data_IF_489356628484
#
_entry.id   IF_489356628484
#
_cell.length_a   1.000
_cell.length_b   1.000
_cell.length_c   1.000
_cell.angle_alpha   90.00
_cell.angle_beta   90.00
_cell.angle_gamma   90.00
#
_symmetry.space_group_name_H-M   'P 1'
#
loop_
_entity.id
_entity.type
_entity.pdbx_description
1 polymer ?
#
# COMPACT_ATOMS: atom_id res chain seq x y z
N UNK A 1 35.58 33.73 47.91
CA UNK A 1 35.86 32.96 46.87
C UNK A 1 34.13 33.31 46.28
N UNK A 2 34.98 32.80 44.27
CA UNK A 2 33.49 34.00 43.61
C UNK A 2 33.30 33.01 42.52
N UNK A 3 32.18 32.00 42.17
CA UNK A 3 32.48 31.46 41.37
C UNK A 3 31.92 31.67 39.49
N UNK A 4 33.23 32.46 38.70
CA UNK A 4 32.62 32.91 37.65
C UNK A 4 31.39 31.45 36.71
N UNK A 5 30.48 32.41 36.28
CA UNK A 5 29.52 31.35 35.52
C UNK A 5 29.88 31.73 33.86
N UNK A 6 30.15 30.61 33.14
CA UNK A 6 30.68 30.45 31.67
C UNK A 6 28.87 30.64 30.87
N UNK A 7 29.04 31.70 30.40
CA UNK A 7 27.81 32.10 29.52
C UNK A 7 28.38 31.28 27.87
N UNK A 8 27.04 30.75 27.62
CA UNK A 8 26.75 29.69 26.64
C UNK A 8 26.65 31.04 25.32
N UNK A 9 27.22 30.45 24.11
CA UNK A 9 27.50 31.29 23.15
C UNK A 9 25.42 31.06 22.61
N UNK A 10 24.69 32.14 22.07
CA UNK A 10 23.40 32.10 21.58
C UNK A 10 23.01 31.61 19.77
N UNK A 11 22.48 30.12 19.90
CA UNK A 11 22.46 29.50 18.97
C UNK A 11 21.10 30.81 18.02
N UNK A 12 21.57 31.58 17.33
CA UNK A 12 20.95 32.50 16.02
C UNK A 12 20.29 31.33 15.18
N UNK A 13 18.97 31.35 15.63
CA UNK A 13 18.16 30.30 13.99
C UNK A 13 17.44 31.65 13.43
N UNK A 14 18.56 31.14 12.08
CA UNK A 14 17.71 32.22 11.11
C UNK A 14 16.38 31.37 10.70
N UNK A 15 15.84 32.65 10.77
CA UNK A 15 14.52 32.51 10.61
C UNK A 15 14.06 32.69 8.95
N UNK A 16 14.23 31.69 7.97
CA UNK A 16 13.92 32.02 6.85
C UNK A 16 12.17 31.90 6.77
N UNK A 17 12.24 32.97 6.14
CA UNK A 17 10.35 33.39 5.66
C UNK A 17 10.23 32.95 4.52
N UNK A 18 9.41 31.96 4.09
CA UNK A 18 8.87 31.70 2.83
C UNK A 18 7.97 32.46 2.49
N UNK A 19 9.08 33.47 1.07
CA UNK A 19 8.14 34.27 0.24
C UNK A 19 6.99 33.67 -0.96
N UNK A 20 5.85 32.71 0.22
CA UNK A 20 4.70 32.50 -0.67
C UNK A 20 3.40 33.20 -0.59
N UNK A 21 3.24 34.12 -1.56
CA UNK A 21 1.51 34.98 -1.07
C UNK A 21 0.96 34.10 -2.45
N UNK A 22 0.25 33.24 -1.78
CA UNK A 22 -0.67 32.76 -2.41
C UNK A 22 -2.19 33.64 -2.83
N UNK A 23 -2.69 33.93 -4.08
CA UNK A 23 -3.21 34.58 -4.20
C UNK A 23 -4.78 34.07 -4.28
N UNK A 24 -5.97 33.75 -3.98
CA UNK A 24 -7.49 33.56 -4.17
C UNK A 24 -7.51 33.84 -5.80
N UNK A 25 -8.60 33.03 -6.48
CA UNK A 25 -9.15 33.51 -7.58
C UNK A 25 -9.96 34.02 -7.33
N UNK A 26 -10.65 35.31 -8.01
CA UNK A 26 -12.07 36.09 -7.39
C UNK A 26 -12.56 35.57 -8.45
N UNK A 27 -13.97 35.72 -8.24
CA UNK A 27 -15.02 34.74 -9.11
C UNK A 27 -16.15 36.00 -9.76
N UNK A 28 -16.36 36.52 -10.72
CA UNK A 28 -17.54 36.81 -11.02
C UNK A 28 -17.70 38.46 -11.84
N UNK A 29 -17.74 38.77 -13.08
CA UNK A 29 -18.84 39.67 -13.67
C UNK A 29 -18.48 39.81 -15.14
N UNK A 30 -20.02 40.32 -15.37
CA UNK A 30 -20.12 40.86 -17.22
C UNK A 30 -20.75 41.89 -16.93
N UNK A 31 -21.41 42.56 -18.20
CA UNK A 31 -21.15 42.22 -19.38
C UNK A 31 -20.49 43.45 -20.53
N UNK A 32 -20.18 43.35 -21.96
CA UNK A 32 -20.65 43.41 -23.01
C UNK A 32 -20.02 44.95 -22.80
N UNK A 33 -19.58 45.31 -24.57
CA UNK A 33 -19.90 44.73 -26.37
C UNK A 33 -18.61 45.47 -26.99
N UNK A 34 -18.30 45.16 -28.24
CA UNK A 34 -18.99 45.10 -29.41
C UNK A 34 -18.78 43.91 -30.35
N UNK A 35 -18.43 43.01 -31.63
CA UNK A 35 -19.68 43.18 -32.69
C UNK A 35 -19.03 41.73 -33.25
N UNK A 36 -19.48 40.92 -34.51
CA UNK A 36 -20.57 41.59 -35.30
C UNK A 36 -21.12 40.50 -36.74
N UNK A 37 -21.57 40.38 -37.34
CA UNK A 37 -22.34 40.27 -38.20
C UNK A 37 -22.38 38.72 -38.32
N UNK A 38 -23.71 38.04 -38.35
CA UNK A 38 -24.29 36.92 -38.62
C UNK A 38 -23.67 35.19 -39.08
N UNK A 39 -24.80 34.44 -38.80
CA UNK A 39 -25.98 34.51 -38.79
C UNK A 39 -26.33 32.90 -38.93
N UNK A 40 -27.51 32.35 -37.82
CA UNK A 40 -28.16 30.92 -37.31
C UNK A 40 -28.85 30.92 -36.69
N UNK A 41 -30.62 30.82 -36.76
CA UNK A 41 -31.72 30.51 -36.49
C UNK A 41 -31.50 29.06 -36.29
N UNK A 42 -32.00 28.09 -35.34
CA UNK A 42 -33.74 28.36 -34.45
C UNK A 42 -33.67 26.99 -33.81
N UNK A 43 -34.48 26.44 -32.56
CA UNK A 43 -34.60 27.75 -31.20
C UNK A 43 -34.62 26.96 -29.99
N UNK A 44 -34.71 27.51 -28.59
CA UNK A 44 -35.84 27.59 -27.74
C UNK A 44 -35.81 26.95 -27.45
N UNK A 45 -35.74 26.38 -25.86
CA UNK A 45 -36.49 26.30 -24.21
C UNK A 45 -37.63 24.99 -24.32
N UNK A 46 -37.54 24.40 -23.20
CA UNK A 46 -37.72 25.24 -21.67
C UNK A 46 -38.31 23.92 -20.44
N UNK A 47 -37.39 24.26 -19.42
CA UNK A 47 -38.23 23.35 -18.03
C UNK A 47 -37.54 21.97 -17.86
N UNK A 48 -37.86 21.73 -16.73
CA UNK A 48 -38.50 20.47 -16.06
C UNK A 48 -39.14 20.75 -14.52
N UNK A 49 -39.95 19.69 -13.94
CA UNK A 49 -40.14 18.40 -13.79
C UNK A 49 -41.15 17.73 -13.86
N UNK A 50 -41.22 16.72 -13.90
CA UNK A 50 -42.64 15.86 -13.77
C UNK A 50 -42.44 14.49 -13.01
N UNK A 51 -43.00 13.76 -12.49
CA UNK A 51 -42.71 12.48 -11.50
C UNK A 51 -43.81 10.69 -12.06
N UNK A 52 -43.65 10.16 -11.65
CA UNK A 52 -43.93 8.78 -11.89
C UNK A 52 -44.20 8.05 -12.86
N UNK A 53 -44.00 6.90 -13.27
CA UNK A 53 -44.32 5.60 -13.68
C UNK A 53 -43.17 4.87 -13.84
N UNK A 54 -43.99 3.57 -12.56
CA UNK A 54 -43.13 2.05 -13.26
C UNK A 54 -42.91 1.95 -14.61
N UNK A 55 -42.53 1.58 -15.12
CA UNK A 55 -42.39 0.48 -15.92
C UNK A 55 -41.41 -0.77 -16.28
N UNK A 56 -41.96 -2.19 -16.41
CA UNK A 56 -41.34 -3.88 -15.73
C UNK A 56 -40.65 -3.61 -17.12
N UNK A 57 -39.55 -3.33 -17.34
CA UNK A 57 -38.30 -4.11 -18.23
C UNK A 57 -37.51 -4.63 -17.92
N UNK A 58 -37.45 -6.09 -18.30
CA UNK A 58 -36.71 -7.31 -17.96
C UNK A 58 -35.42 -7.28 -18.84
N UNK A 59 -34.37 -6.42 -18.90
CA UNK A 59 -33.27 -6.53 -19.31
C UNK A 59 -31.94 -7.99 -18.75
N UNK A 60 -31.78 -8.56 -20.00
CA UNK A 60 -31.14 -9.75 -19.17
C UNK A 60 -29.60 -9.21 -18.84
N UNK A 61 -29.32 -9.04 -17.60
CA UNK A 61 -27.68 -8.24 -17.58
C UNK A 61 -27.27 -9.50 -17.61
N UNK A 62 -26.18 -9.60 -18.34
CA UNK A 62 -25.00 -10.70 -18.81
C UNK A 62 -23.97 -9.73 -17.89
N UNK A 63 -23.80 -11.30 -16.90
CA UNK A 63 -22.65 -10.97 -15.63
C UNK A 63 -21.70 -10.67 -16.73
N UNK A 64 -21.32 -8.77 -15.85
CA UNK A 64 -20.24 -8.63 -16.59
C UNK A 64 -18.69 -9.15 -15.78
N UNK A 65 -17.86 -9.21 -16.87
CA UNK A 65 -16.94 -10.10 -16.67
C UNK A 65 -16.25 -9.56 -15.12
N UNK A 66 -16.37 -10.33 -14.46
CA UNK A 66 -15.94 -10.54 -12.56
C UNK A 66 -14.38 -10.32 -12.63
N UNK A 67 -13.61 -9.20 -13.04
CA UNK A 67 -11.82 -10.06 -13.14
C UNK A 67 -11.48 -9.68 -11.93
N UNK A 68 -11.50 -11.00 -11.09
CA UNK A 68 -11.00 -11.15 -9.90
C UNK A 68 -9.31 -10.88 -9.80
N UNK A 69 -8.92 -10.07 -9.02
CA UNK A 69 -7.75 -9.23 -8.50
C UNK A 69 -7.17 -10.31 -8.11
N UNK A 70 -5.86 -10.97 -8.17
CA UNK A 70 -4.88 -11.88 -7.39
C UNK A 70 -4.21 -10.34 -6.52
N UNK A 71 -4.65 -10.41 -4.90
CA UNK A 71 -3.79 -9.67 -4.40
C UNK A 71 -3.03 -10.70 -3.18
N UNK A 72 -1.56 -10.75 -3.14
CA UNK A 72 -0.68 -11.30 -2.39
C UNK A 72 -0.39 -10.45 -1.33
N UNK A 73 0.13 -10.78 -0.55
CA UNK A 73 0.76 -10.52 0.83
C UNK A 73 1.73 -11.17 1.26
N UNK A 74 2.60 -10.87 1.50
CA UNK A 74 4.02 -11.35 2.44
C UNK A 74 4.10 -11.29 3.89
N UNK A 75 3.93 -12.37 4.69
CA UNK A 75 3.95 -13.00 5.58
C UNK A 75 4.62 -13.39 6.41
N UNK A 76 5.26 -13.36 7.70
CA UNK A 76 6.30 -13.88 8.01
C UNK A 76 5.75 -13.53 9.60
N UNK A 77 6.62 -14.17 10.59
CA UNK A 77 6.33 -14.03 11.95
C UNK A 77 6.10 -12.30 12.43
N UNK A 78 6.52 -11.13 12.07
CA UNK A 78 6.70 -10.27 12.06
C UNK A 78 5.73 -9.27 12.56
N UNK A 79 5.40 -8.08 13.06
CA UNK A 79 4.35 -7.40 14.08
C UNK A 79 4.05 -6.32 12.51
N UNK A 80 5.30 -6.56 12.09
CA UNK A 80 5.08 -5.28 10.76
C UNK A 80 4.24 -6.35 9.49
N UNK A 81 4.56 -7.67 9.04
CA UNK A 81 3.97 -8.22 8.01
C UNK A 81 2.36 -8.47 8.72
N UNK A 82 2.02 -8.99 10.04
CA UNK A 82 0.49 -8.90 10.62
C UNK A 82 -0.15 -7.44 10.35
N UNK A 83 0.69 -6.19 10.43
CA UNK A 83 0.17 -5.01 10.07
C UNK A 83 -0.13 -4.84 8.99
N UNK A 84 0.42 -5.35 7.79
CA UNK A 84 0.49 -5.00 6.36
C UNK A 84 -0.41 -5.95 6.05
N UNK A 85 -1.14 -7.37 6.07
CA UNK A 85 -2.24 -8.06 6.47
C UNK A 85 -3.53 -7.11 6.73
N UNK A 86 -3.33 -7.06 8.12
CA UNK A 86 -4.36 -6.23 9.06
C UNK A 86 -4.71 -4.96 8.17
N UNK A 87 -3.94 -3.93 7.49
CA UNK A 87 -4.02 -2.71 6.37
C UNK A 87 -4.71 -3.50 4.60
N UNK A 88 -4.40 -4.60 4.90
CA UNK A 88 -4.68 -4.92 3.12
C UNK A 88 -6.40 -5.25 3.49
N UNK A 89 -6.79 -5.85 4.44
CA UNK A 89 -8.08 -6.84 4.65
C UNK A 89 -9.11 -5.33 4.76
N UNK A 90 -8.48 -4.29 5.36
CA UNK A 90 -9.10 -3.40 5.78
C UNK A 90 -9.50 -1.80 4.89
N UNK A 91 -7.98 -1.97 3.74
CA UNK A 91 -8.68 -1.09 2.62
C UNK A 91 -8.15 -1.55 1.32
N UNK A 92 -7.89 -2.34 0.57
CA UNK A 92 -7.79 -2.80 -0.34
C UNK A 92 -8.62 -3.86 -0.78
N UNK A 93 -8.64 -4.68 0.10
CA UNK A 93 -9.43 -6.23 -0.28
C UNK A 93 -10.52 -6.01 0.05
N UNK A 94 -11.07 -6.76 -1.72
CA UNK A 94 -13.20 -7.10 -1.78
C UNK A 94 -12.94 -7.75 -1.79
N UNK A 95 -14.57 -8.36 -1.67
CA UNK A 95 -15.46 -9.84 -1.60
C UNK A 95 -14.95 -10.26 -2.98
N UNK A 96 -14.32 -10.16 -4.11
CA UNK A 96 -14.38 -10.86 -5.25
C UNK A 96 -12.64 -10.63 -5.80
N UNK A 97 -12.08 -10.22 -4.74
CA UNK A 97 -10.62 -10.38 -4.52
C UNK A 97 -9.84 -12.06 -4.10
N UNK A 98 -8.61 -12.64 -5.07
CA UNK A 98 -8.80 -13.80 -3.80
C UNK A 98 -6.91 -12.96 -3.20
N UNK A 99 -6.98 -13.72 -2.37
CA UNK A 99 -5.78 -13.08 -1.39
C UNK A 99 -4.73 -14.13 -0.47
N UNK A 100 -3.70 -14.05 -1.73
CA UNK A 100 -2.40 -15.24 -1.54
C UNK A 100 -1.39 -14.95 -0.22
N UNK A 101 -1.58 -15.40 0.88
CA UNK A 101 -0.51 -15.91 2.21
C UNK A 101 0.76 -16.13 1.70
N UNK A 102 2.00 -15.23 1.42
CA UNK A 102 2.96 -16.07 0.61
C UNK A 102 4.28 -15.88 2.46
N UNK A 103 4.50 -17.10 2.57
CA UNK A 103 5.80 -17.32 3.09
C UNK A 103 6.55 -18.01 2.56
N UNK A 104 7.81 -17.07 2.92
CA UNK A 104 8.80 -17.56 1.60
C UNK A 104 10.03 -18.31 3.15
N UNK A 105 10.61 -18.93 3.03
CA UNK A 105 11.41 -20.14 3.47
C UNK A 105 13.09 -20.27 3.19
N UNK A 106 13.84 -20.40 4.05
CA UNK A 106 15.39 -20.60 3.40
C UNK A 106 15.44 -21.65 3.20
N UNK A 107 15.66 -22.42 2.44
CA UNK A 107 16.46 -23.71 2.00
C UNK A 107 17.03 -24.08 3.25
N UNK A 108 16.74 -25.72 3.60
CA UNK A 108 17.37 -25.71 4.93
C UNK A 108 18.78 -26.62 4.28
N UNK A 109 19.63 -26.81 5.23
CA UNK A 109 21.32 -27.96 5.09
C UNK A 109 21.05 -29.28 5.66
N UNK A 110 19.54 -29.83 5.74
CA UNK A 110 19.76 -31.31 6.34
C UNK A 110 19.45 -32.24 5.32
N UNK A 111 20.71 -32.60 5.08
CA UNK A 111 21.31 -33.97 4.10
C UNK A 111 20.47 -34.84 4.85
N UNK A 112 20.19 -35.75 3.83
CA UNK A 112 20.12 -37.32 4.19
C UNK A 112 18.81 -38.21 5.08
N UNK A 113 17.64 -37.56 5.34
CA UNK A 113 16.90 -38.13 5.98
C UNK A 113 15.26 -38.16 4.87
N UNK A 114 14.89 -39.08 4.30
CA UNK A 114 13.54 -39.74 4.02
C UNK A 114 12.48 -39.06 4.12
N UNK A 115 11.62 -39.57 3.20
CA UNK A 115 10.28 -39.11 3.06
C UNK A 115 9.40 -39.26 4.14
N UNK A 116 8.15 -38.19 4.00
CA UNK A 116 7.17 -38.27 4.50
C UNK A 116 6.11 -37.26 3.40
N UNK A 117 5.40 -37.78 2.59
CA UNK A 117 4.71 -36.97 2.14
C UNK A 117 3.30 -36.26 2.17
N UNK A 118 3.47 -35.67 2.92
CA UNK A 118 2.93 -34.73 4.14
C UNK A 118 2.89 -33.41 3.36
N UNK A 119 1.66 -32.48 3.56
CA UNK A 119 1.32 -31.20 3.03
C UNK A 119 1.92 -30.10 4.33
N UNK A 120 2.91 -30.56 4.90
CA UNK A 120 2.92 -29.85 6.70
C UNK A 120 3.58 -28.58 5.92
N UNK A 121 2.85 -27.19 6.77
CA UNK A 121 3.58 -26.17 6.14
C UNK A 121 4.60 -26.06 7.30
N UNK A 122 6.38 -25.86 6.44
CA UNK A 122 7.21 -25.80 7.24
C UNK A 122 7.35 -24.63 8.58
N UNK A 123 8.12 -25.16 9.95
CA UNK A 123 8.33 -24.86 10.96
C UNK A 123 8.63 -23.55 11.08
N UNK A 124 9.13 -22.62 10.25
CA UNK A 124 9.37 -20.97 9.86
C UNK A 124 7.94 -20.52 9.58
N UNK A 125 6.42 -21.16 9.20
CA UNK A 125 5.50 -20.75 8.94
C UNK A 125 4.01 -21.03 9.59
N UNK A 126 4.37 -21.50 10.57
CA UNK A 126 3.53 -21.98 11.74
C UNK A 126 2.61 -20.84 12.46
N UNK A 127 3.04 -19.82 12.02
CA UNK A 127 1.93 -18.59 12.26
C UNK A 127 1.08 -18.05 10.92
N UNK A 128 0.99 -19.34 10.42
CA UNK A 128 0.17 -18.82 8.92
C UNK A 128 -1.53 -18.83 9.40
N UNK A 129 -1.38 -20.50 10.48
CA UNK A 129 -3.16 -20.29 11.02
C UNK A 129 -3.59 -19.42 11.52
N UNK A 130 -3.23 -18.76 12.29
CA UNK A 130 -3.32 -17.74 12.88
C UNK A 130 -3.48 -16.73 11.81
N UNK A 131 -3.00 -16.26 10.87
CA UNK A 131 -3.05 -14.71 10.04
C UNK A 131 -4.21 -15.63 8.76
N UNK A 132 -4.86 -16.92 8.57
CA UNK A 132 -5.74 -17.35 7.75
C UNK A 132 -6.97 -17.11 8.59
N UNK A 133 -7.26 -17.70 9.87
CA UNK A 133 -8.45 -17.41 11.30
C UNK A 133 -8.64 -15.84 10.90
N UNK A 134 -7.82 -14.94 11.11
CA UNK A 134 -7.78 -13.33 11.10
C UNK A 134 -8.50 -12.93 10.01
N UNK A 135 -7.46 -13.38 8.80
CA UNK A 135 -8.65 -13.33 7.31
C UNK A 135 -10.13 -13.73 7.41
N UNK A 136 -10.43 -14.51 7.39
CA UNK A 136 -11.81 -15.62 7.53
C UNK A 136 -12.36 -14.80 8.42
N UNK A 137 -11.66 -14.37 9.77
CA UNK A 137 -12.49 -13.57 10.62
C UNK A 137 -13.30 -11.99 10.26
N UNK A 138 -12.46 -11.37 9.27
CA UNK A 138 -12.44 -10.36 8.71
C UNK A 138 -13.26 -10.23 7.47
N UNK A 139 -13.37 -10.92 6.50
CA UNK A 139 -14.15 -10.76 5.75
C UNK A 139 -14.34 -12.53 4.91
N UNK A 140 -15.10 -13.45 5.49
CA UNK A 140 -15.67 -14.47 5.23
C UNK A 140 -15.13 -15.08 3.84
N UNK A 141 -16.01 -14.04 2.82
CA UNK A 141 -16.49 -13.92 1.63
C UNK A 141 -15.25 -14.35 0.45
N UNK A 142 -13.80 -13.54 1.32
CA UNK A 142 -12.72 -13.72 0.21
C UNK A 142 -12.13 -14.76 0.40
N UNK A 143 -11.42 -15.35 -0.86
CA UNK A 143 -10.96 -16.51 -1.57
C UNK A 143 -9.68 -16.44 -1.03
N UNK A 144 -9.06 -17.02 0.07
CA UNK A 144 -7.62 -16.96 0.64
C UNK A 144 -6.76 -18.32 0.66
N UNK A 145 -6.07 -18.08 -0.71
CA UNK A 145 -4.85 -18.90 -0.92
C UNK A 145 -3.78 -18.80 0.66
N UNK A 146 -3.15 -20.11 0.13
CA UNK A 146 -1.47 -20.15 0.74
C UNK A 146 -0.90 -20.53 0.42
N UNK A 147 0.34 -19.85 -0.01
CA UNK A 147 1.39 -20.18 -1.06
C UNK A 147 2.62 -20.51 0.31
N UNK A 148 3.62 -21.56 0.06
CA UNK A 148 5.20 -21.44 0.65
C UNK A 148 5.81 -21.62 -0.14
N UNK A 149 7.15 -20.88 0.16
CA UNK A 149 7.97 -20.73 -1.54
C UNK A 149 9.52 -21.34 -0.48
N UNK A 150 9.90 -21.87 -0.98
CA UNK A 150 11.51 -22.02 -0.60
C UNK A 150 12.32 -20.91 -1.57
N UNK A 151 13.62 -19.95 -0.93
CA UNK A 151 14.69 -19.60 -1.37
C UNK A 151 15.09 -18.97 -0.63
N UNK A 152 16.55 -18.98 -1.54
CA UNK A 152 17.92 -18.54 -1.04
C UNK A 152 17.96 -16.94 -0.82
N UNK A 153 17.69 -16.46 -1.53
CA UNK A 153 17.29 -14.97 -1.28
C UNK A 153 15.86 -14.16 -1.36
N UNK A 154 15.21 -13.76 -0.47
CA UNK A 154 13.87 -13.47 -0.27
C UNK A 154 12.88 -12.26 -1.69
N UNK A 155 14.45 -11.56 -1.60
CA UNK A 155 13.75 -10.26 -2.40
C UNK A 155 13.42 -10.70 -3.70
N UNK A 156 14.54 -11.59 -4.83
CA UNK A 156 13.72 -12.29 -6.09
C UNK A 156 12.63 -13.43 -5.97
N UNK A 157 12.66 -14.25 -4.70
CA UNK A 157 12.12 -15.36 -4.86
C UNK A 157 10.47 -14.79 -4.66
N UNK A 158 9.74 -13.44 -3.66
CA UNK A 158 8.41 -12.85 -3.77
C UNK A 158 8.68 -12.69 -5.07
N UNK A 159 9.28 -11.62 -6.16
CA UNK A 159 8.99 -11.02 -7.33
C UNK A 159 8.59 -12.05 -8.39
N UNK A 160 9.65 -13.43 -8.20
CA UNK A 160 9.33 -14.86 -8.73
C UNK A 160 8.52 -15.01 -8.99
N UNK A 161 7.47 -15.50 -7.42
CA UNK A 161 5.98 -15.59 -7.76
C UNK A 161 5.20 -14.80 -7.64
N UNK A 162 5.64 -13.72 -7.20
CA UNK A 162 3.95 -12.87 -7.81
C UNK A 162 3.86 -12.62 -9.48
N UNK A 163 4.92 -12.47 -10.06
CA UNK A 163 4.77 -12.93 -11.44
C UNK A 163 3.99 -14.13 -12.00
N UNK A 164 4.80 -15.24 -10.97
CA UNK A 164 4.27 -16.53 -11.26
C UNK A 164 2.95 -16.49 -11.34
N UNK A 165 2.42 -16.01 -10.37
CA UNK A 165 0.92 -16.06 -9.67
C UNK A 165 -0.37 -15.13 -10.45
N UNK A 166 0.22 -14.40 -11.49
CA UNK A 166 -0.55 -13.50 -12.08
C UNK A 166 -0.85 -12.35 -11.09
N UNK A 167 -0.47 -11.96 -9.99
CA UNK A 167 -0.66 -10.77 -8.97
C UNK A 167 -0.38 -9.56 -9.54
N UNK A 168 -1.68 -8.56 -9.00
CA UNK A 168 -1.79 -7.43 -9.68
C UNK A 168 -1.56 -6.19 -8.28
N UNK A 169 -1.37 -6.82 -6.97
CA UNK A 169 -0.94 -6.11 -6.14
C UNK A 169 -0.06 -6.87 -5.25
N UNK A 170 0.98 -6.26 -4.93
CA UNK A 170 1.97 -7.05 -3.64
C UNK A 170 2.19 -6.16 -2.60
N UNK A 171 1.58 -6.93 -1.37
CA UNK A 171 1.75 -6.22 0.02
C UNK A 171 2.62 -6.98 0.88
N UNK A 172 3.38 -5.71 1.54
CA UNK A 172 4.74 -6.11 2.16
C UNK A 172 5.04 -4.98 3.74
N UNK A 173 5.20 -5.96 4.58
CA UNK A 173 5.43 -5.20 5.67
C UNK A 173 6.70 -5.01 6.21
N UNK A 174 6.53 -2.94 5.87
CA UNK A 174 7.55 -2.69 6.13
C UNK A 174 8.17 -2.43 7.16
N UNK A 175 10.02 -2.72 8.22
CA UNK A 175 10.57 -2.36 8.88
C UNK A 175 10.56 -0.54 9.12
N UNK A 176 10.04 -0.11 10.19
CA UNK A 176 10.85 0.94 11.05
C UNK A 176 12.04 0.50 11.04
N UNK A 177 13.10 1.23 10.83
CA UNK A 177 14.13 1.21 11.17
C UNK A 177 14.73 3.06 11.85
N UNK A 178 14.76 2.73 12.84
CA UNK A 178 15.43 4.15 13.64
C UNK A 178 16.64 4.69 12.60
N UNK A 179 16.44 6.31 12.76
CA UNK A 179 17.42 7.13 12.87
C UNK A 179 18.45 7.00 12.90
N UNK A 180 18.80 6.72 13.99
CA UNK A 180 19.84 6.32 14.69
C UNK A 180 20.55 5.01 13.71
N UNK A 181 19.69 4.27 13.65
CA UNK A 181 20.46 3.30 12.76
C UNK A 181 20.99 3.38 11.45
N UNK A 182 19.78 4.08 10.84
CA UNK A 182 19.98 5.02 9.45
C UNK A 182 21.52 5.46 9.25
N UNK A 183 22.22 6.31 10.40
CA UNK A 183 22.87 6.81 10.83
C UNK A 183 24.11 6.40 10.93
N UNK A 184 24.12 5.22 11.69
CA UNK A 184 24.99 4.21 12.21
C UNK A 184 25.48 3.27 10.58
N UNK A 185 24.57 2.94 10.28
CA UNK A 185 25.01 2.00 8.81
C UNK A 185 25.79 2.84 7.64
N UNK A 186 25.62 4.49 7.57
CA UNK A 186 26.03 5.45 6.84
C UNK A 186 27.84 5.24 7.27
N UNK A 187 27.65 5.75 8.49
CA UNK A 187 29.02 5.71 9.56
C UNK A 187 29.43 5.10 9.28
N UNK A 188 29.12 3.85 8.94
CA UNK A 188 30.18 2.13 8.88
C UNK A 188 30.15 2.16 7.48
N UNK A 189 30.20 3.04 6.13
CA UNK A 189 30.60 2.94 5.05
C UNK A 189 29.39 1.66 4.25
N UNK A 190 29.05 1.05 4.74
CA UNK A 190 28.22 0.54 4.28
C UNK A 190 26.76 1.20 3.83
N UNK A 191 26.93 1.30 2.50
CA UNK A 191 25.60 1.95 1.84
C UNK A 191 24.24 0.68 2.07
N UNK A 192 23.37 1.46 2.86
CA UNK A 192 22.04 0.71 3.15
C UNK A 192 21.31 -0.25 1.83
N UNK A 193 22.09 -1.35 1.46
CA UNK A 193 21.37 -2.36 0.45
C UNK A 193 20.19 -2.43 0.63
N UNK A 194 19.65 -2.33 -0.19
CA UNK A 194 17.50 -2.29 -0.75
C UNK A 194 17.11 -3.31 0.38
N UNK A 195 16.89 -3.22 1.41
CA UNK A 195 16.35 -4.07 2.08
C UNK A 195 14.69 -5.18 1.09
N UNK A 196 14.61 -6.40 1.13
CA UNK A 196 13.80 -7.39 0.98
C UNK A 196 12.62 -6.09 0.07
N UNK A 197 12.01 -5.42 0.86
CA UNK A 197 11.04 -4.61 0.42
C UNK A 197 11.05 -3.53 0.01
N UNK A 198 12.03 -2.71 0.30
CA UNK A 198 12.62 -1.88 -1.17
C UNK A 198 12.87 -2.87 -2.40
N UNK A 199 13.41 -3.95 -2.69
CA UNK A 199 13.96 -4.74 -3.72
C UNK A 199 12.43 -4.91 -3.85
N UNK A 200 11.50 -5.68 -3.96
CA UNK A 200 10.29 -5.80 -4.12
C UNK A 200 9.77 -4.54 -4.86
N UNK A 201 9.74 -3.30 -4.06
CA UNK A 201 8.85 -2.29 -4.91
C UNK A 201 9.56 -1.76 -6.03
N UNK A 202 10.69 -1.89 -6.37
CA UNK A 202 11.40 -1.91 -7.26
C UNK A 202 11.42 -3.03 -8.69
N UNK A 203 11.92 -3.91 -8.58
CA UNK A 203 11.60 -5.45 -9.41
C UNK A 203 10.40 -6.10 -9.62
N UNK A 204 9.34 -5.82 -8.55
CA UNK A 204 7.68 -6.05 -8.95
C UNK A 204 7.45 -5.95 -10.54
N UNK A 205 6.96 -6.20 -11.03
CA UNK A 205 6.19 -5.97 -12.10
C UNK A 205 4.63 -5.58 -11.96
N UNK A 206 4.12 -5.49 -10.90
CA UNK A 206 2.82 -5.22 -10.10
C UNK A 206 2.75 -4.55 -9.61
N UNK A 207 2.06 -4.01 -8.77
CA UNK A 207 1.77 -2.68 -7.84
C UNK A 207 2.32 -2.91 -6.51
N UNK A 208 3.21 -2.86 -6.09
CA UNK A 208 3.80 -3.30 -5.16
C UNK A 208 3.96 -1.88 -4.05
N UNK A 209 3.87 -2.99 -3.47
CA UNK A 209 2.92 -1.67 -1.60
C UNK A 209 3.46 -2.09 -0.54
N UNK A 210 4.56 -1.04 0.19
CA UNK A 210 5.49 -1.13 1.42
C UNK A 210 4.28 -0.45 2.44
N UNK A 211 3.95 -0.90 3.85
CA UNK A 211 3.01 -1.01 4.75
C UNK A 211 3.80 -0.82 6.36
N UNK A 212 3.66 0.19 6.75
CA UNK A 212 4.23 0.18 8.08
C UNK A 212 2.95 1.35 8.96
N UNK A 213 2.88 0.87 10.03
CA UNK A 213 2.20 1.83 11.25
C UNK A 213 2.65 3.07 11.54
N UNK A 214 2.25 4.02 11.23
CA UNK A 214 2.50 5.75 11.61
C UNK A 214 2.75 5.41 13.19
N UNK A 215 2.10 4.89 13.75
CA UNK A 215 2.33 5.41 15.11
C UNK A 215 2.14 3.85 16.25
N UNK A 216 2.25 3.83 17.83
CA UNK A 216 1.78 2.83 18.16
C UNK A 216 0.13 3.57 18.95
N UNK A 217 0.62 4.88 19.10
CA UNK A 217 -0.68 5.25 19.91
C UNK A 217 -1.92 6.31 18.89
N UNK A 218 -1.10 6.75 17.88
CA UNK A 218 -2.07 7.56 16.95
C UNK A 218 -2.88 6.51 15.58
N UNK A 219 -2.72 5.32 16.04
CA UNK A 219 -3.22 4.66 14.68
C UNK A 219 -2.47 4.51 13.48
N UNK A 220 -3.12 4.51 12.38
CA UNK A 220 -2.54 5.22 11.02
C UNK A 220 -1.66 4.28 10.52
N UNK A 221 -1.48 4.00 9.13
CA UNK A 221 -0.69 3.53 8.28
C UNK A 221 0.24 4.04 7.20
N UNK A 222 1.69 4.04 7.29
CA UNK A 222 2.29 5.07 6.45
C UNK A 222 2.36 3.63 4.91
N UNK A 223 2.18 4.03 3.51
CA UNK A 223 2.61 3.24 2.73
C UNK A 223 3.88 3.87 2.05
N UNK A 224 4.73 3.05 1.32
CA UNK A 224 5.86 3.55 0.20
C UNK A 224 4.89 2.21 -0.91
N UNK A 225 5.14 2.82 -2.30
CA UNK A 225 5.07 2.69 -3.70
C UNK A 225 6.85 2.93 -4.53
N UNK A 226 6.67 2.42 -5.33
CA UNK A 226 7.92 2.23 -6.42
C UNK A 226 7.82 3.95 -6.93
N UNK A 227 6.89 5.17 -6.46
CA UNK A 227 6.52 6.34 -7.19
C UNK A 227 6.62 7.18 -5.56
N UNK A 228 5.82 7.04 -4.77
CA UNK A 228 5.85 8.00 -3.47
C UNK A 228 6.38 6.87 -2.49
N UNK A 229 6.75 7.67 -1.48
CA UNK A 229 7.50 7.07 -0.21
C UNK A 229 7.05 7.77 0.64
N UNK A 230 6.80 6.96 2.09
CA UNK A 230 6.17 6.90 3.19
C UNK A 230 4.80 8.16 3.26
N UNK A 231 4.28 7.95 2.35
CA UNK A 231 2.94 8.47 2.21
C UNK A 231 1.64 8.38 3.30
N UNK A 232 1.13 8.94 3.76
CA UNK A 232 -0.57 8.61 4.47
C UNK A 232 -1.69 8.77 4.21
N UNK A 233 -1.91 7.59 4.12
CA UNK A 233 -3.42 7.30 3.78
C UNK A 233 -4.45 7.75 4.95
N UNK A 234 -5.19 9.41 4.98
CA UNK A 234 -5.85 9.17 5.78
C UNK A 234 -6.73 7.63 6.06
N UNK A 235 -7.62 7.36 7.68
CA UNK A 235 -7.97 5.76 7.95
C UNK A 235 -9.80 6.47 8.24
#
# INVERSE_FOLDING_TARGET
MAKIGTRLPGFCLNRIRPHARVRSPLGQSKPETVSSVSSGKADTKIESPGNVKEEKSGDGAKPGLVISRRIMVVVDSSLEAKGALQWAFSHTVQSQDTVILLCVTKPSKQGTSQESNKKTVPRACEFIDSLKKMCQSKKPEVELEVAVVEGKDKGPTIVEEARKQGVSMLVLGQKKRSTTWRLLMMWAGNRVAGGVVEYCIQNADCMAIAVRRKSKKLGGYLITTKRQKDFWLLA
#
